data_IF_088839029192
#
_entry.id   IF_088839029192
#
_cell.length_a   1.000
_cell.length_b   1.000
_cell.length_c   1.000
_cell.angle_alpha   90.00
_cell.angle_beta   90.00
_cell.angle_gamma   90.00
#
_symmetry.space_group_name_H-M   'P 1'
#
loop_
_entity.id
_entity.type
_entity.pdbx_description
1 polymer ?
#
# COMPACT_ATOMS: atom_id res chain seq x y z
N UNK A 1 7.21 -10.63 18.60
CA UNK A 1 6.37 -10.41 17.24
C UNK A 1 6.96 -9.25 16.90
N UNK A 2 7.31 -9.61 15.45
CA UNK A 2 7.57 -8.02 14.14
C UNK A 2 6.40 -7.99 13.99
N UNK A 3 6.12 -6.66 13.28
CA UNK A 3 5.24 -5.93 12.66
C UNK A 3 6.18 -5.34 10.94
N UNK A 4 5.63 -6.06 10.56
CA UNK A 4 6.39 -5.47 8.74
C UNK A 4 5.17 -4.11 8.45
N UNK A 5 5.55 -3.11 8.38
CA UNK A 5 5.31 -1.40 8.42
C UNK A 5 5.20 -1.09 7.13
N UNK A 6 5.79 -1.33 6.34
CA UNK A 6 5.93 -1.23 4.70
C UNK A 6 5.89 -2.10 4.01
N UNK A 7 4.97 -3.07 3.03
CA UNK A 7 5.37 -3.97 2.09
C UNK A 7 4.69 -3.91 1.10
N UNK A 8 4.76 -4.38 0.19
CA UNK A 8 3.67 -3.85 -1.45
C UNK A 8 3.41 -5.90 -1.65
N UNK A 9 2.58 -6.43 -1.06
CA UNK A 9 1.98 -8.00 -1.72
C UNK A 9 1.21 -7.78 -2.30
N UNK A 10 1.01 -6.40 -2.87
CA UNK A 10 -0.25 -6.36 -4.08
C UNK A 10 0.39 -6.87 -5.36
N UNK A 11 1.54 -6.19 -5.21
CA UNK A 11 2.47 -6.31 -6.72
C UNK A 11 2.47 -7.46 -7.21
N UNK A 12 2.51 -8.04 -8.64
CA UNK A 12 2.09 -9.13 -9.05
C UNK A 12 3.16 -10.33 -9.31
N UNK A 13 4.47 -10.12 -8.60
CA UNK A 13 5.64 -10.95 -8.35
C UNK A 13 4.75 -11.44 -6.89
N UNK A 14 4.69 -10.72 -5.74
CA UNK A 14 4.22 -11.15 -4.96
C UNK A 14 3.10 -11.84 -4.46
N UNK A 15 2.23 -11.29 -5.71
CA UNK A 15 0.62 -11.32 -5.45
C UNK A 15 0.31 -13.17 -5.69
N UNK A 16 1.57 -13.06 -7.08
CA UNK A 16 1.26 -14.77 -7.20
C UNK A 16 1.58 -16.02 -5.94
N UNK A 17 1.93 -15.32 -4.93
CA UNK A 17 2.69 -15.88 -4.15
C UNK A 17 2.20 -15.61 -2.57
N UNK A 18 1.73 -15.87 -3.00
CA UNK A 18 0.33 -14.98 -1.38
C UNK A 18 0.38 -15.90 -0.13
N UNK A 19 0.12 -17.05 -0.43
CA UNK A 19 0.21 -17.95 0.96
C UNK A 19 1.17 -18.80 1.32
N UNK A 20 2.67 -18.58 0.12
CA UNK A 20 3.74 -19.20 0.56
C UNK A 20 4.44 -17.76 1.57
N UNK A 21 3.69 -16.35 1.12
CA UNK A 21 4.71 -15.48 1.76
C UNK A 21 4.23 -15.13 3.02
N UNK A 22 2.52 -15.89 3.24
CA UNK A 22 2.05 -15.38 4.70
C UNK A 22 2.66 -16.63 5.44
N UNK A 23 2.72 -17.98 4.80
CA UNK A 23 2.93 -18.67 5.89
C UNK A 23 4.92 -18.54 6.08
N UNK A 24 5.39 -17.89 5.52
CA UNK A 24 7.12 -17.53 5.68
C UNK A 24 6.78 -16.47 7.24
N UNK A 25 6.01 -15.47 6.82
CA UNK A 25 5.96 -14.60 8.22
C UNK A 25 5.47 -15.00 8.99
N UNK A 26 4.68 -15.94 9.52
CA UNK A 26 4.33 -16.80 10.36
C UNK A 26 5.59 -17.62 11.17
N UNK A 27 6.19 -17.95 10.43
CA UNK A 27 7.48 -19.01 10.16
C UNK A 27 8.70 -18.33 11.16
N UNK A 28 8.54 -16.86 10.74
CA UNK A 28 9.60 -15.91 10.95
C UNK A 28 9.04 -15.06 12.30
N UNK A 29 7.88 -15.47 12.49
CA UNK A 29 7.07 -14.37 14.01
C UNK A 29 7.18 -12.79 13.59
N UNK A 30 6.53 -12.84 12.13
CA UNK A 30 6.54 -11.10 11.76
C UNK A 30 4.17 -11.40 11.87
N UNK A 31 3.95 -10.93 13.12
CA UNK A 31 2.58 -11.29 13.19
C UNK A 31 1.18 -10.26 12.37
N UNK A 32 1.94 -9.64 11.46
CA UNK A 32 1.07 -8.42 11.03
C UNK A 32 1.75 -7.72 9.87
N UNK A 33 1.55 -6.72 9.13
CA UNK A 33 1.66 -6.19 7.53
C UNK A 33 0.94 -5.34 7.26
N UNK A 34 1.70 -4.10 7.20
CA UNK A 34 0.68 -2.71 6.66
C UNK A 34 1.04 -3.22 5.28
N UNK A 35 0.07 -3.41 4.19
CA UNK A 35 0.55 -2.85 2.94
C UNK A 35 0.15 -1.48 2.07
N UNK A 36 1.23 -1.01 1.43
CA UNK A 36 1.11 0.21 1.10
C UNK A 36 0.59 0.58 -0.62
N UNK A 37 -0.29 1.44 -0.47
CA UNK A 37 -0.27 1.69 -2.01
C UNK A 37 0.36 2.36 -2.39
N UNK A 38 0.67 2.81 -3.74
CA UNK A 38 1.41 3.76 -4.43
C UNK A 38 0.55 4.39 -5.79
N UNK A 39 -0.63 3.88 -6.24
CA UNK A 39 -1.81 4.57 -6.66
C UNK A 39 -3.03 4.54 -6.61
N UNK A 40 -4.14 5.19 -6.87
CA UNK A 40 -5.51 5.02 -6.11
C UNK A 40 -5.90 4.00 -7.11
N UNK A 41 -5.36 3.40 -8.46
CA UNK A 41 -5.80 2.70 -9.57
C UNK A 41 -5.68 1.37 -8.88
N UNK A 42 -4.79 1.00 -8.16
CA UNK A 42 -4.22 -0.69 -7.09
C UNK A 42 -4.90 -0.44 -6.17
N UNK A 43 -5.75 0.79 -5.52
CA UNK A 43 -5.86 0.45 -3.77
C UNK A 43 -6.88 -0.33 -3.83
N UNK A 44 -8.20 -0.61 -4.61
CA UNK A 44 -8.95 -2.12 -4.49
C UNK A 44 -8.23 -3.21 -4.44
N UNK A 45 -6.80 -3.26 -4.86
CA UNK A 45 -6.63 -4.78 -4.82
C UNK A 45 -5.60 -4.55 -3.39
N UNK A 46 -5.06 -3.68 -2.86
CA UNK A 46 -4.05 -3.74 -1.73
C UNK A 46 -5.63 -3.93 -0.91
N UNK A 47 -6.91 -2.88 -0.77
CA UNK A 47 -7.68 -3.06 0.30
C UNK A 47 -8.33 -4.69 0.39
N UNK A 48 -8.63 -5.16 -0.84
CA UNK A 48 -8.50 -6.64 -0.87
C UNK A 48 -7.84 -7.52 -0.17
N UNK A 49 -6.80 -7.09 -0.51
CA UNK A 49 -5.86 -8.21 0.16
C UNK A 49 -5.70 -8.35 2.05
N UNK A 50 -6.16 -6.66 2.25
CA UNK A 50 -6.47 -6.51 4.21
C UNK A 50 -7.48 -7.05 4.37
N UNK A 51 -8.69 -7.14 3.12
CA UNK A 51 -9.99 -7.45 3.84
C UNK A 51 -9.76 -9.14 3.90
N UNK A 52 -8.81 -9.80 3.45
CA UNK A 52 -8.71 -11.51 2.95
C UNK A 52 -8.05 -11.74 4.60
N UNK A 53 -7.44 -10.82 5.31
CA UNK A 53 -6.95 -11.24 5.96
C UNK A 53 -6.33 -10.46 7.47
N UNK A 54 -6.98 -10.91 8.49
CA UNK A 54 -7.08 -10.17 9.78
C UNK A 54 -6.11 -10.05 10.06
N UNK A 55 -4.76 -10.46 9.79
CA UNK A 55 -3.45 -9.35 10.20
C UNK A 55 -2.55 -8.86 9.57
N UNK A 56 -3.37 -8.49 8.04
CA UNK A 56 -2.66 -7.18 6.91
C UNK A 56 -4.13 -6.00 6.89
N UNK A 57 -2.98 -5.29 6.93
CA UNK A 57 -3.99 -3.51 6.90
C UNK A 57 -3.46 -2.98 5.41
N UNK A 58 -4.17 -1.89 5.17
CA UNK A 58 -3.96 -1.17 4.15
C UNK A 58 -3.79 0.27 4.31
N UNK A 59 -2.85 1.13 3.45
CA UNK A 59 -2.19 2.26 3.43
C UNK A 59 -3.28 2.83 1.79
N UNK A 60 -3.72 4.28 1.88
CA UNK A 60 -4.27 4.88 0.90
C UNK A 60 -3.56 6.12 0.06
N UNK A 61 -2.93 5.90 -0.74
CA UNK A 61 -2.18 7.15 -1.45
C UNK A 61 -1.18 6.71 -2.80
N UNK A 62 -0.95 8.43 -3.23
CA UNK A 62 -0.18 8.06 -4.48
C UNK A 62 1.20 8.27 -4.15
N UNK A 63 1.80 7.18 -4.35
CA UNK A 63 3.87 7.70 -4.60
C UNK A 63 4.02 8.76 -5.38
N UNK A 64 4.99 9.62 -5.03
CA UNK A 64 5.56 10.92 -6.11
C UNK A 64 6.13 10.44 -7.07
N UNK A 65 6.58 8.92 -7.35
CA UNK A 65 6.54 8.35 -8.91
C UNK A 65 5.86 8.59 -10.25
N UNK A 66 4.62 8.48 -9.76
CA UNK A 66 3.72 8.22 -10.52
C UNK A 66 2.73 9.94 -10.84
N UNK A 67 3.42 10.10 -11.86
CA UNK A 67 3.05 11.58 -12.54
C UNK A 67 1.73 11.40 -13.69
N UNK A 68 1.82 10.38 -13.66
CA UNK A 68 0.75 9.84 -14.87
C UNK A 68 -0.90 9.36 -14.50
N UNK A 69 -0.50 8.98 -13.18
CA UNK A 69 -1.81 8.16 -12.12
C UNK A 69 -2.97 9.42 -11.78
N UNK A 70 -3.97 8.99 -11.73
CA UNK A 70 -5.52 9.70 -10.85
C UNK A 70 -4.48 10.44 -10.08
N UNK A 71 -4.54 12.37 -10.32
CA UNK A 71 -4.38 13.10 -8.64
C UNK A 71 -5.34 12.94 -7.72
N UNK A 72 -5.46 12.58 -6.57
CA UNK A 72 -5.55 12.49 -5.60
C UNK A 72 -6.15 13.41 -4.90
N UNK A 73 -7.47 14.25 -5.23
CA UNK A 73 -7.59 15.24 -4.08
C UNK A 73 -8.18 14.74 -2.52
N UNK A 74 -8.69 15.24 -1.25
CA UNK A 74 -8.42 15.55 -0.11
C UNK A 74 -10.06 14.87 -0.23
N UNK A 75 -11.03 14.88 -0.92
CA UNK A 75 -12.65 14.38 -0.27
C UNK A 75 -12.39 12.88 -0.86
N UNK A 76 -11.40 12.60 -1.51
CA UNK A 76 -11.66 11.17 -2.49
C UNK A 76 -10.68 10.55 -1.29
N UNK A 77 -9.26 11.11 -1.55
CA UNK A 77 -8.44 10.20 0.21
C UNK A 77 -9.46 9.56 1.23
N UNK A 78 -10.38 11.05 1.74
CA UNK A 78 -10.94 10.40 3.27
C UNK A 78 -12.02 9.76 2.79
N UNK A 79 -12.68 9.56 1.57
CA UNK A 79 -13.61 8.52 1.48
C UNK A 79 -13.11 7.00 1.20
N UNK A 80 -11.81 6.85 0.83
CA UNK A 80 -11.24 5.78 0.44
C UNK A 80 -10.91 5.01 1.69
N UNK A 81 -10.40 6.38 2.65
CA UNK A 81 -9.59 6.25 3.58
C UNK A 81 -10.65 5.37 4.86
N UNK A 82 -12.14 5.43 4.74
CA UNK A 82 -12.96 5.62 5.35
C UNK A 82 -13.15 4.16 5.24
N UNK A 83 -12.67 3.31 6.17
CA UNK A 83 -12.71 1.85 6.51
C UNK A 83 -11.82 1.34 6.83
N UNK A 84 -12.52 0.16 7.94
CA UNK A 84 -11.50 -0.36 9.58
C UNK A 84 -10.24 -0.93 8.90
N UNK A 85 -10.04 -1.33 7.97
CA UNK A 85 -8.60 -1.96 7.31
C UNK A 85 -7.50 -0.93 6.53
N UNK A 86 -7.76 0.25 6.41
CA UNK A 86 -6.79 1.34 6.36
C UNK A 86 -6.73 2.32 7.35
N UNK A 87 -5.48 2.36 7.77
CA UNK A 87 -4.68 2.91 9.07
C UNK A 87 -3.88 4.17 8.68
N UNK A 88 -3.67 4.05 7.31
CA UNK A 88 -3.21 5.22 6.91
C UNK A 88 -2.81 5.96 5.46
N UNK A 89 -2.24 6.83 5.18
CA UNK A 89 -2.11 7.70 4.17
C UNK A 89 -0.87 7.88 3.98
N UNK A 90 -1.02 7.04 2.61
CA UNK A 90 0.53 6.81 1.70
C UNK A 90 0.60 5.41 1.06
N UNK A 91 1.76 5.59 -0.12
CA UNK A 91 2.45 6.46 -0.10
C UNK A 91 2.51 8.41 -0.32
N UNK A 92 2.99 8.47 0.03
CA UNK A 92 2.70 10.13 -0.20
C UNK A 92 4.46 10.77 -0.24
N UNK A 93 4.65 12.61 -1.00
CA UNK A 93 5.96 12.73 -0.58
C UNK A 93 6.31 13.42 -2.10
N UNK A 94 7.75 13.62 -2.21
CA UNK A 94 8.15 14.37 -3.40
C UNK A 94 9.18 13.90 -3.74
N UNK A 95 9.14 13.25 -4.68
CA UNK A 95 10.44 12.56 -5.58
C UNK A 95 11.29 13.42 -6.11
N UNK A 96 12.54 13.30 -6.10
CA UNK A 96 14.11 13.82 -6.44
C UNK A 96 14.93 12.73 -6.99
N UNK A 97 14.30 11.89 -7.23
CA UNK A 97 15.15 10.74 -7.64
C UNK A 97 14.64 10.02 -8.90
N UNK A 98 13.48 9.84 -9.39
CA UNK A 98 12.85 9.61 -10.71
C UNK A 98 12.16 10.98 -11.55
N UNK A 99 11.93 11.85 -10.76
CA UNK A 99 11.44 13.09 -11.14
C UNK A 99 12.07 14.34 -10.95
N UNK A 100 13.38 14.36 -11.39
CA UNK A 100 14.17 15.70 -11.03
C UNK A 100 14.03 16.56 -11.01
N UNK A 101 13.54 16.98 -12.66
CA UNK A 101 12.95 17.99 -13.49
C UNK A 101 11.96 18.24 -12.86
N UNK A 102 10.87 17.76 -12.32
CA UNK A 102 10.04 17.99 -11.58
C UNK A 102 9.16 17.52 -10.16
N UNK A 103 9.93 17.46 -9.55
CA UNK A 103 9.91 16.70 -8.07
C UNK A 103 8.60 16.86 -7.62
N UNK A 104 8.07 18.04 -7.71
CA UNK A 104 7.02 18.73 -6.65
C UNK A 104 5.66 18.55 -7.72
N UNK A 105 5.52 18.00 -8.55
CA UNK A 105 4.36 17.98 -9.15
C UNK A 105 3.14 16.93 -8.72
#
# INVERSE_FOLDING_TARGET
>A
MFVDSHCHLDFPDLAQREDAILGTMATHNVGCALCISVRLEDFPRVRALAERHAHLWASVGVHPDNADCDEPDVARLIALADHPKVVAIGETGLDYHWHKDAPEW
#
